data_IF_201625865457
#
_entry.id   IF_201625865457
#
_cell.length_a   1.000
_cell.length_b   1.000
_cell.length_c   1.000
_cell.angle_alpha   90.00
_cell.angle_beta   90.00
_cell.angle_gamma   90.00
#
_symmetry.space_group_name_H-M   'P 1'
#
loop_
_entity.id
_entity.type
_entity.pdbx_description
1 polymer ?
#
# COMPACT_ATOMS: atom_id res chain seq x y z
N UNK A 1 -8.42 4.69 13.07
CA UNK A 1 -6.63 4.89 13.70
C UNK A 1 -5.84 4.31 12.34
N UNK A 2 -4.49 5.04 11.86
CA UNK A 2 -4.12 4.67 11.00
C UNK A 2 -3.51 3.61 11.13
N UNK A 3 -3.24 2.84 10.05
CA UNK A 3 -2.71 1.25 9.87
C UNK A 3 -1.38 1.68 8.58
N UNK A 4 -0.18 1.75 8.78
CA UNK A 4 0.68 1.17 7.90
C UNK A 4 0.45 -0.29 7.64
N UNK A 5 0.95 -0.30 6.32
CA UNK A 5 0.56 -1.50 5.76
C UNK A 5 1.92 -1.70 5.06
N UNK A 6 2.81 -2.74 5.04
CA UNK A 6 3.91 -2.96 4.60
C UNK A 6 4.04 -3.91 3.17
N UNK A 7 4.37 -4.14 2.38
CA UNK A 7 3.82 -5.09 1.19
C UNK A 7 5.14 -5.12 1.05
N UNK A 8 5.91 -6.78 0.30
CA UNK A 8 7.05 -6.88 -0.71
C UNK A 8 6.59 -7.67 -1.49
N UNK A 9 6.50 -7.20 -2.73
CA UNK A 9 6.49 -8.36 -3.87
C UNK A 9 7.04 -9.57 -4.23
N UNK A 10 6.81 -10.47 -4.44
CA UNK A 10 7.20 -11.67 -4.56
C UNK A 10 8.80 -11.40 -5.98
N UNK A 11 9.74 -12.32 -6.01
CA UNK A 11 10.54 -11.72 -6.70
C UNK A 11 10.31 -11.92 -8.02
N UNK A 12 10.15 -11.60 -8.98
CA UNK A 12 10.18 -11.66 -10.35
C UNK A 12 8.73 -11.24 -11.26
N UNK A 13 8.25 -10.58 -10.60
CA UNK A 13 6.86 -10.09 -10.57
C UNK A 13 6.43 -8.99 -10.77
N UNK A 14 7.35 -8.47 -11.67
CA UNK A 14 7.33 -6.72 -12.46
C UNK A 14 6.07 -6.85 -13.51
N UNK A 15 5.80 -7.71 -14.46
CA UNK A 15 4.82 -7.90 -15.29
C UNK A 15 3.41 -8.14 -14.76
N UNK A 16 3.30 -9.08 -13.40
CA UNK A 16 2.01 -9.22 -12.76
C UNK A 16 1.71 -7.92 -12.36
N UNK A 17 2.62 -7.01 -11.09
CA UNK A 17 2.02 -5.37 -11.59
C UNK A 17 2.08 -4.68 -11.91
N UNK A 18 2.37 -4.75 -13.02
CA UNK A 18 1.91 -3.95 -13.87
C UNK A 18 0.91 -4.32 -14.20
N UNK A 19 0.34 -5.15 -14.78
CA UNK A 19 -0.97 -5.84 -15.49
C UNK A 19 -2.12 -5.60 -14.52
N UNK A 20 -1.85 -5.80 -13.20
CA UNK A 20 -3.00 -5.63 -11.94
C UNK A 20 -2.61 -4.49 -11.78
N UNK A 21 -1.92 -3.23 -11.86
CA UNK A 21 -2.10 -2.66 -11.19
C UNK A 21 -3.42 -0.94 -11.42
N UNK A 22 -3.63 -1.40 -12.71
CA UNK A 22 -5.22 0.13 -13.15
C UNK A 22 -6.04 -0.73 -11.49
N UNK A 23 -6.31 -1.77 -11.27
CA UNK A 23 -6.92 -2.51 -10.42
C UNK A 23 -7.04 -1.95 -8.96
N UNK A 24 -5.83 -2.12 -9.22
CA UNK A 24 -4.97 -1.83 -7.03
C UNK A 24 -5.17 -0.45 -7.22
N UNK A 25 -5.03 0.28 -8.00
CA UNK A 25 -5.16 2.22 -8.33
C UNK A 25 -6.77 2.28 -8.33
N UNK A 26 -7.97 1.57 -8.90
CA UNK A 26 -8.96 1.88 -8.63
C UNK A 26 -9.97 1.64 -7.08
N UNK A 27 -9.06 0.60 -6.76
CA UNK A 27 -9.66 -0.11 -4.83
C UNK A 27 -9.03 0.73 -4.09
N UNK A 28 -8.10 1.63 -4.35
CA UNK A 28 -7.09 2.50 -3.72
C UNK A 28 -7.96 3.76 -3.55
N UNK A 29 -8.38 3.97 -4.73
CA UNK A 29 -9.07 5.18 -5.03
C UNK A 29 -10.92 5.40 -4.31
N UNK A 30 -11.14 4.02 -4.06
CA UNK A 30 -12.47 4.28 -3.20
C UNK A 30 -12.61 4.37 -1.91
N UNK A 31 -10.97 4.68 -1.62
CA UNK A 31 -10.51 4.71 0.14
C UNK A 31 -10.07 6.20 0.30
N UNK A 32 -9.82 7.00 -1.03
CA UNK A 32 -8.72 8.04 -1.06
C UNK A 32 -9.20 8.83 0.17
N UNK A 33 -10.37 8.94 0.57
CA UNK A 33 -10.83 10.12 1.97
C UNK A 33 -10.17 9.46 3.44
N UNK A 34 -9.74 8.42 2.97
CA UNK A 34 -8.72 7.71 4.44
C UNK A 34 -7.83 7.56 4.43
N UNK A 35 -6.86 8.13 3.02
CA UNK A 35 -5.67 7.53 2.98
C UNK A 35 -4.75 8.69 3.12
N UNK A 36 -3.63 8.34 4.44
CA UNK A 36 -2.75 9.63 4.54
C UNK A 36 -1.28 9.83 4.26
N UNK A 37 -1.58 8.67 3.48
CA UNK A 37 -0.04 8.52 2.11
C UNK A 37 0.14 6.78 1.67
N UNK A 38 0.08 6.93 0.32
CA UNK A 38 0.18 5.73 -0.51
C UNK A 38 1.00 5.70 -1.54
N UNK A 39 1.78 5.12 -2.08
CA UNK A 39 2.64 4.48 -2.77
C UNK A 39 3.68 3.16 -3.02
N UNK A 40 4.35 3.08 -4.20
CA UNK A 40 5.58 2.05 -4.31
C UNK A 40 6.30 2.03 -3.35
N UNK A 41 6.73 1.20 -3.20
CA UNK A 41 8.43 1.34 -2.55
C UNK A 41 8.99 0.68 -3.99
N UNK A 42 10.59 1.01 -3.84
CA UNK A 42 11.20 1.03 -4.98
C UNK A 42 12.80 0.89 -4.54
N UNK A 43 13.30 0.28 -6.10
CA UNK A 43 14.84 0.49 -5.68
C UNK A 43 15.56 2.02 -5.49
N UNK A 44 16.32 2.33 -5.30
CA UNK A 44 16.94 3.50 -5.22
C UNK A 44 16.88 4.37 -6.13
N UNK A 45 16.37 3.91 -7.67
CA UNK A 45 16.18 4.06 -9.23
C UNK A 45 15.59 5.02 -9.00
N UNK A 46 14.24 4.86 -8.24
CA UNK A 46 12.64 5.84 -7.41
C UNK A 46 11.92 5.19 -8.93
N UNK A 47 12.36 4.26 -9.58
CA UNK A 47 11.32 3.62 -10.74
C UNK A 47 11.52 1.85 -10.84
N UNK A 48 12.42 1.38 -10.58
CA UNK A 48 11.79 0.10 -9.77
C UNK A 48 11.17 -0.80 -8.87
N UNK A 49 10.02 -0.55 -8.99
CA UNK A 49 8.81 -1.58 -7.91
C UNK A 49 9.26 -2.49 -7.19
N UNK A 50 9.09 -2.48 -5.92
CA UNK A 50 9.28 -3.67 -5.10
C UNK A 50 8.38 -3.88 -4.12
N UNK A 51 7.27 -2.76 -3.97
CA UNK A 51 6.06 -3.25 -3.04
C UNK A 51 5.73 -2.07 -2.64
N UNK A 52 4.71 -1.72 -1.49
CA UNK A 52 4.00 -0.81 -1.48
C UNK A 52 3.89 -0.69 0.10
N UNK A 53 3.88 0.70 0.13
CA UNK A 53 4.00 1.31 1.15
C UNK A 53 2.31 2.29 1.52
N UNK A 54 1.59 1.78 2.25
CA UNK A 54 0.26 2.40 2.88
C UNK A 54 -0.10 2.79 3.45
N UNK A 55 -1.02 3.95 4.12
CA UNK A 55 -0.99 4.87 5.67
C UNK A 55 -2.50 5.10 5.20
N UNK A 56 -3.38 4.10 5.69
CA UNK A 56 -4.96 4.95 5.96
C UNK A 56 -5.80 4.27 6.73
N UNK A 57 -6.36 5.30 7.52
CA UNK A 57 -7.17 5.30 8.13
C UNK A 57 -8.45 4.43 8.22
N UNK A 58 -8.87 3.36 9.21
CA UNK A 58 -9.42 2.18 9.76
C UNK A 58 -9.96 2.32 10.99
N UNK A 59 -11.36 1.72 11.14
CA UNK A 59 -11.72 1.60 12.37
C UNK A 59 -11.37 0.84 13.41
N UNK A 60 -10.48 -0.19 12.91
CA UNK A 60 -10.42 -1.46 13.49
C UNK A 60 -8.93 -2.22 12.65
N UNK A 61 -8.25 -2.87 13.56
CA UNK A 61 -7.28 -3.47 12.82
C UNK A 61 -8.17 -4.53 11.61
N UNK A 62 -9.24 -5.34 12.34
CA UNK A 62 -10.20 -6.26 10.90
C UNK A 62 -10.58 -5.69 10.16
N UNK A 63 -10.99 -4.74 10.51
CA UNK A 63 -11.17 -3.67 9.05
C UNK A 63 -10.14 -3.42 8.42
N UNK A 64 -8.82 -3.06 8.53
CA UNK A 64 -7.66 -3.00 7.56
C UNK A 64 -7.35 -4.60 7.46
N UNK A 65 -7.15 -5.30 7.92
CA UNK A 65 -7.12 -6.66 7.52
C UNK A 65 -7.78 -7.26 6.57
N UNK A 66 -9.45 -7.27 6.70
CA UNK A 66 -10.11 -7.43 5.25
C UNK A 66 -10.29 -6.70 4.39
N UNK A 67 -9.67 -5.36 4.62
CA UNK A 67 -9.67 -4.44 3.25
C UNK A 67 -9.08 -4.89 2.61
N UNK A 68 -7.63 -5.57 3.12
CA UNK A 68 -6.37 -5.79 2.51
C UNK A 68 -6.10 -7.28 1.79
N UNK A 69 -7.26 -7.86 2.52
CA UNK A 69 -7.84 -9.29 1.86
C UNK A 69 -8.19 -9.31 0.51
N UNK A 70 -9.12 -8.56 0.42
CA UNK A 70 -9.61 -8.03 -0.67
C UNK A 70 -8.84 -7.60 -1.74
N UNK A 71 -7.92 -6.42 -1.49
CA UNK A 71 -7.01 -5.84 -2.52
C UNK A 71 -6.28 -7.15 -3.82
N UNK A 72 -6.83 -6.02 -4.67
CA UNK A 72 -6.06 -6.82 -6.05
C UNK A 72 -5.01 -7.10 -6.54
N UNK A 73 -3.69 -6.79 -5.61
CA UNK A 73 -2.71 -7.45 -5.70
C UNK A 73 -2.07 -8.32 -4.86
N UNK A 74 -3.20 -8.64 -3.50
CA UNK A 74 -3.63 -9.44 -2.60
C UNK A 74 -3.84 -10.50 -3.18
N UNK A 75 -5.13 -10.40 -3.77
CA UNK A 75 -5.83 -11.66 -4.58
C UNK A 75 -5.45 -11.93 -5.96
N UNK A 76 -3.89 -11.39 -6.62
CA UNK A 76 -3.39 -11.90 -7.75
C UNK A 76 -1.81 -12.53 -7.31
N UNK A 77 -2.33 -12.54 -6.12
CA UNK A 77 -1.00 -13.36 -5.41
C UNK A 77 0.40 -12.36 -5.42
N UNK A 78 0.64 -11.43 -5.84
CA UNK A 78 1.89 -10.69 -5.56
C UNK A 78 2.55 -10.69 -4.85
N UNK A 79 2.56 -10.62 -3.68
CA UNK A 79 3.10 -9.85 -2.39
C UNK A 79 3.89 -11.50 -1.91
N UNK A 80 4.99 -11.39 -1.51
CA UNK A 80 5.98 -12.70 -0.73
C UNK A 80 5.47 -12.12 0.66
N UNK A 81 5.54 -10.65 1.00
CA UNK A 81 5.07 -10.59 2.56
C UNK A 81 4.33 -9.18 2.77
N UNK A 82 3.44 -9.31 3.78
CA UNK A 82 2.66 -8.38 4.10
C UNK A 82 2.69 -8.34 5.92
N UNK A 83 2.53 -6.97 5.85
CA UNK A 83 2.58 -6.73 7.55
C UNK A 83 1.36 -5.37 7.82
N UNK A 84 0.79 -5.39 9.19
CA UNK A 84 0.51 -4.75 9.30
C UNK A 84 0.27 -3.65 10.69
N UNK A 85 0.60 -2.66 10.57
CA UNK A 85 0.88 -1.85 12.07
C UNK A 85 0.13 -0.25 12.52
N UNK A 86 0.01 -0.93 13.75
CA UNK A 86 -0.77 0.67 13.62
C UNK A 86 -0.10 1.84 14.37
N UNK A 87 -0.58 2.70 13.94
CA UNK A 87 0.44 3.86 13.72
C UNK A 87 0.07 5.28 14.42
N UNK A 88 1.06 5.89 14.73
CA UNK A 88 0.29 7.38 15.90
C UNK A 88 1.42 8.13 14.61
N UNK A 89 0.28 9.01 14.11
CA UNK A 89 1.51 10.08 13.77
C UNK A 89 1.37 11.29 14.47
N UNK A 90 2.94 11.50 15.20
CA UNK A 90 3.52 12.64 16.06
C UNK A 90 4.36 13.92 15.12
N UNK A 91 4.61 13.52 14.06
CA UNK A 91 5.03 14.44 13.31
C UNK A 91 3.66 14.96 12.14
N UNK A 92 3.60 16.38 11.91
CA UNK A 92 2.50 16.27 10.72
C UNK A 92 3.41 16.44 9.67
N UNK A 93 2.75 15.53 8.28
CA UNK A 93 3.11 15.56 7.56
C UNK A 93 3.35 16.80 6.48
N UNK A 94 4.67 17.38 6.21
CA UNK A 94 5.05 18.53 5.79
C UNK A 94 3.67 18.67 3.83
N UNK A 95 3.39 19.80 4.03
CA UNK A 95 3.07 19.98 2.36
C UNK A 95 3.66 19.75 1.56
N UNK A 96 3.64 19.17 0.58
CA UNK A 96 4.36 18.75 -0.84
C UNK A 96 5.49 18.08 -0.33
N UNK A 97 5.63 16.75 -0.30
CA UNK A 97 6.51 15.66 0.02
C UNK A 97 7.48 15.50 -0.90
N UNK A 98 8.64 15.88 -0.70
CA UNK A 98 10.23 15.70 -1.34
C UNK A 98 10.34 14.63 -1.73
N UNK A 99 10.35 15.03 -3.29
CA UNK A 99 10.95 13.80 -4.20
C UNK A 99 11.94 12.94 -4.69
#
# INVERSE_FOLDING_TARGET
MIYVIRLLDKPDSAALRQRVRPEHKAYLAAVAENIAFAGPLTHDDGTTMSGSLLAIDFDSRDAAQAWLADEPFTRAGLYASTEVHAFVNLWPQRAGFPT
#
